data_IF_232600140046
#
_entry.id   IF_232600140046
#
_cell.length_a   1.000
_cell.length_b   1.000
_cell.length_c   1.000
_cell.angle_alpha   90.00
_cell.angle_beta   90.00
_cell.angle_gamma   90.00
#
_symmetry.space_group_name_H-M   'P 1'
#
loop_
_entity.id
_entity.type
_entity.pdbx_description
1 polymer ?
#
# COMPACT_ATOMS: atom_id res chain seq x y z
N UNK A 1 -0.58 22.49 -9.77
CA UNK A 1 -0.65 21.87 -8.36
C UNK A 1 0.87 21.57 -8.06
N UNK A 2 0.70 21.95 -6.59
CA UNK A 2 1.81 21.81 -5.88
C UNK A 2 1.68 20.78 -4.89
N UNK A 3 2.99 20.26 -4.58
CA UNK A 3 3.01 19.55 -3.17
C UNK A 3 2.51 19.72 -2.12
N UNK A 4 1.91 20.51 -1.96
CA UNK A 4 1.33 21.09 -0.44
C UNK A 4 -0.37 21.16 -1.05
N UNK A 5 -1.38 21.51 -2.07
CA UNK A 5 -2.60 20.85 -2.52
C UNK A 5 -2.64 19.36 -2.64
N UNK A 6 -1.94 18.68 -2.33
CA UNK A 6 -1.81 17.28 -2.55
C UNK A 6 -1.48 16.50 -1.26
N UNK A 7 -0.88 17.10 -0.22
CA UNK A 7 -0.59 16.55 1.38
C UNK A 7 -2.42 16.56 1.90
N UNK A 8 -2.03 15.26 2.70
CA UNK A 8 -3.19 15.03 3.59
C UNK A 8 -3.42 13.90 3.38
N UNK A 9 -4.85 13.27 4.04
CA UNK A 9 -5.69 12.27 3.86
C UNK A 9 -6.39 12.28 2.84
N UNK A 10 -6.70 11.01 1.98
CA UNK A 10 -7.44 10.59 1.03
C UNK A 10 -8.23 9.68 1.15
N UNK A 11 -9.45 9.21 0.88
CA UNK A 11 -9.96 8.37 0.70
C UNK A 11 -10.79 7.32 -0.70
N UNK A 12 -10.12 6.21 -0.99
CA UNK A 12 -11.03 5.69 -2.54
C UNK A 12 -11.70 5.79 -2.27
N UNK A 13 -12.72 6.53 -3.85
CA UNK A 13 -13.75 6.53 -4.36
C UNK A 13 -14.06 4.98 -5.41
N UNK A 14 -12.95 5.24 -6.03
CA UNK A 14 -12.81 4.25 -7.10
C UNK A 14 -11.96 3.58 -7.35
N UNK A 15 -11.40 2.05 -8.18
CA UNK A 15 -10.34 1.86 -8.87
C UNK A 15 -11.02 1.38 -9.53
N UNK A 16 -10.79 1.72 -10.76
CA UNK A 16 -11.18 1.09 -12.43
C UNK A 16 -9.71 0.71 -13.37
N UNK A 17 -10.16 -0.02 -14.02
CA UNK A 17 -9.11 -0.40 -15.03
C UNK A 17 -10.20 -0.11 -16.76
N UNK A 18 -9.23 0.92 -17.64
CA UNK A 18 -9.46 1.24 -18.58
C UNK A 18 -8.68 0.08 -19.78
N UNK A 19 -10.01 0.04 -20.88
CA UNK A 19 -9.54 -1.22 -21.49
C UNK A 19 -9.20 -0.42 -22.93
N UNK A 20 -8.91 -0.50 -23.88
CA UNK A 20 -8.25 0.13 -25.27
C UNK A 20 -9.18 0.65 -26.10
N UNK A 21 -10.15 0.17 -25.58
CA UNK A 21 -11.82 0.69 -26.13
C UNK A 21 -12.12 1.82 -25.44
N UNK A 22 -11.43 2.17 -24.12
CA UNK A 22 -11.86 3.10 -23.35
C UNK A 22 -13.02 2.91 -22.86
N UNK A 23 -13.59 1.96 -22.54
CA UNK A 23 -14.33 0.94 -21.21
C UNK A 23 -13.64 0.78 -20.26
N UNK A 24 -14.44 0.79 -18.91
CA UNK A 24 -14.01 1.01 -17.54
C UNK A 24 -14.41 -0.57 -16.97
N UNK A 25 -13.75 -0.97 -16.72
CA UNK A 25 -14.33 -1.86 -15.56
C UNK A 25 -13.86 -1.56 -14.27
N UNK A 26 -13.89 -3.05 -13.36
CA UNK A 26 -13.89 -3.18 -12.22
C UNK A 26 -12.29 -3.33 -12.00
N UNK A 27 -11.86 -2.75 -11.06
CA UNK A 27 -10.28 -2.85 -10.74
C UNK A 27 -10.31 -4.34 -9.66
N UNK A 28 -8.62 -4.93 -9.73
CA UNK A 28 -8.79 -5.82 -8.78
C UNK A 28 -8.88 -6.17 -7.35
N UNK A 29 -9.35 -5.30 -7.29
CA UNK A 29 -10.33 -4.90 -5.38
C UNK A 29 -11.96 -5.21 -5.50
N UNK A 30 -12.46 -5.02 -6.38
CA UNK A 30 -13.61 -5.30 -6.95
C UNK A 30 -14.84 -4.08 -6.92
N UNK A 31 -15.97 -4.01 -7.34
CA UNK A 31 -16.96 -2.97 -7.80
C UNK A 31 -16.74 -1.80 -6.58
N UNK A 32 -16.43 -1.81 -4.95
CA UNK A 32 -17.01 -1.22 -4.15
C UNK A 32 -15.69 -1.39 -2.79
N UNK A 33 -13.92 -1.02 -3.51
CA UNK A 33 -12.88 -0.93 -2.59
C UNK A 33 -13.27 0.60 -1.91
N UNK A 34 -12.66 -0.24 -0.57
CA UNK A 34 -12.22 0.89 0.50
C UNK A 34 -10.78 1.09 0.63
N UNK A 35 -10.79 2.53 0.47
CA UNK A 35 -8.85 2.65 1.04
C UNK A 35 -8.46 4.17 1.47
N UNK A 36 -7.37 4.02 2.02
CA UNK A 36 -6.78 4.71 2.39
C UNK A 36 -5.32 5.67 1.63
N UNK A 37 -4.98 6.72 1.16
CA UNK A 37 -4.10 7.22 0.77
C UNK A 37 -3.45 8.35 1.52
N UNK A 38 -2.39 8.45 2.07
CA UNK A 38 -1.66 9.70 3.21
C UNK A 38 -0.62 10.08 2.30
N UNK A 39 -0.81 11.29 1.92
CA UNK A 39 1.05 11.87 1.66
C UNK A 39 0.96 12.95 3.11
N UNK A 40 2.18 12.83 3.28
CA UNK A 40 2.77 13.99 4.13
C UNK A 40 3.88 15.17 3.42
N UNK A 41 3.82 15.66 4.14
CA UNK A 41 4.65 17.24 3.79
C UNK A 41 6.09 16.59 3.74
N UNK A 42 6.73 16.08 4.50
CA UNK A 42 7.94 15.62 4.70
C UNK A 42 8.35 14.78 3.27
N UNK A 43 7.18 14.22 2.70
CA UNK A 43 7.74 13.13 1.61
C UNK A 43 7.36 11.65 1.98
N UNK A 44 6.56 11.21 2.72
CA UNK A 44 6.03 10.32 2.87
C UNK A 44 4.89 9.95 2.17
N UNK A 45 4.77 8.19 1.75
CA UNK A 45 3.41 8.48 1.37
C UNK A 45 2.91 6.89 1.24
N UNK A 46 1.82 6.50 2.19
CA UNK A 46 1.25 5.14 2.63
C UNK A 46 0.17 5.20 2.30
N UNK A 47 -0.48 3.77 1.23
CA UNK A 47 -1.15 3.58 0.77
C UNK A 47 -2.38 2.24 1.15
N UNK A 48 -3.25 1.93 1.63
CA UNK A 48 -4.27 0.62 2.23
C UNK A 48 -5.33 0.94 1.59
N UNK A 49 -5.54 -0.31 0.80
CA UNK A 49 -6.89 -0.38 0.02
C UNK A 49 -7.08 -1.93 0.14
N UNK A 50 -8.61 -2.01 -0.16
CA UNK A 50 -9.05 -3.47 0.32
C UNK A 50 -10.77 -3.27 -0.62
N UNK A 51 -10.59 -4.88 -0.60
CA UNK A 51 -12.38 -5.23 -1.28
C UNK A 51 -12.82 -4.78 0.15
N UNK A 52 -14.38 -4.90 -0.02
CA UNK A 52 -15.51 -4.28 0.88
C UNK A 52 -16.75 -5.63 0.01
N UNK A 53 -17.31 -6.01 1.25
CA UNK A 53 -18.43 -7.10 0.51
C UNK A 53 -17.79 -8.59 0.42
N UNK A 54 -19.23 -9.10 -0.08
CA UNK A 54 -18.67 -10.36 -0.47
C UNK A 54 -18.08 -10.84 -2.04
N UNK A 55 -18.48 -9.81 -2.79
CA UNK A 55 -18.76 -10.27 -4.41
C UNK A 55 -17.27 -10.53 -4.74
N UNK A 56 -17.12 -11.25 -5.45
CA UNK A 56 -15.57 -11.53 -6.16
C UNK A 56 -14.76 -10.59 -6.62
N UNK A 57 -13.42 -10.70 -6.08
CA UNK A 57 -12.09 -9.80 -6.37
C UNK A 57 -10.85 -10.64 -6.82
N UNK A 58 -9.95 -10.00 -7.27
CA UNK A 58 -8.64 -10.78 -7.89
C UNK A 58 -7.88 -10.66 -6.73
N UNK A 59 -8.02 -9.61 -5.75
CA UNK A 59 -6.99 -9.07 -4.60
C UNK A 59 -7.96 -8.68 -3.35
N UNK A 60 -7.46 -9.03 -2.50
CA UNK A 60 -8.68 -8.79 -0.75
C UNK A 60 -7.99 -7.81 -0.69
N UNK A 61 -6.58 -7.28 -0.86
CA UNK A 61 -6.04 -6.01 -0.26
C UNK A 61 -4.90 -5.83 -0.75
N UNK A 62 -4.54 -4.43 -1.05
CA UNK A 62 -3.31 -3.83 -1.72
C UNK A 62 -2.62 -2.61 -0.80
N UNK A 63 -1.58 -3.12 -0.26
CA UNK A 63 -1.00 -1.84 0.57
C UNK A 63 0.29 -1.85 0.36
N UNK A 64 0.98 -0.35 0.24
CA UNK A 64 2.38 -0.32 0.09
C UNK A 64 2.22 0.72 0.76
N UNK A 65 3.88 1.48 1.47
CA UNK A 65 4.50 2.73 1.98
C UNK A 65 5.44 3.01 1.20
N UNK A 66 6.44 4.12 1.60
CA UNK A 66 7.70 5.16 0.73
C UNK A 66 7.92 6.26 0.80
N UNK A 67 8.86 7.00 -0.28
CA UNK A 67 8.41 8.13 -0.56
C UNK A 67 7.66 8.64 -1.70
N UNK A 68 7.07 9.69 -1.78
CA UNK A 68 6.65 10.52 -2.87
C UNK A 68 7.33 11.92 -3.40
N UNK A 69 6.98 11.80 -4.53
CA UNK A 69 7.71 13.52 -5.36
C UNK A 69 6.95 13.87 -6.55
N UNK A 70 6.44 14.99 -6.68
CA UNK A 70 5.45 15.75 -7.85
C UNK A 70 6.33 16.49 -8.78
N UNK A 71 6.17 16.38 -9.83
CA UNK A 71 7.30 16.91 -10.88
C UNK A 71 5.93 17.17 -12.36
N UNK A 72 5.42 18.80 -12.43
CA UNK A 72 4.38 18.78 -13.32
C UNK A 72 3.22 18.37 -12.98
N UNK A 73 2.59 17.07 -13.64
CA UNK A 73 1.33 16.26 -13.77
C UNK A 73 1.91 14.43 -12.86
N UNK A 74 3.12 14.80 -12.87
CA UNK A 74 3.43 13.41 -12.46
C UNK A 74 4.42 13.18 -11.02
N UNK A 75 3.37 11.76 -10.48
CA UNK A 75 3.48 11.82 -9.19
C UNK A 75 4.27 10.70 -8.96
N UNK A 76 5.08 10.61 -8.44
CA UNK A 76 6.33 8.95 -8.31
C UNK A 76 6.15 8.72 -6.94
N UNK A 77 5.91 7.70 -7.03
CA UNK A 77 6.28 6.44 -4.97
C UNK A 77 7.20 5.96 -5.55
N UNK A 78 8.14 6.28 -4.44
CA UNK A 78 9.42 5.17 -4.51
C UNK A 78 8.52 4.39 -2.94
N UNK A 79 8.91 2.97 -3.50
CA UNK A 79 7.97 1.55 -2.48
C UNK A 79 9.31 1.55 -1.81
N UNK A 80 9.05 1.54 -0.21
CA UNK A 80 9.82 0.80 0.67
C UNK A 80 9.19 -0.29 1.10
N UNK A 81 8.08 -0.35 1.42
CA UNK A 81 7.46 -1.79 2.10
C UNK A 81 5.97 -1.53 1.19
N UNK A 82 6.06 -3.26 0.95
CA UNK A 82 4.24 -3.57 0.13
C UNK A 82 3.98 -4.82 0.43
N UNK A 83 2.47 -5.27 0.89
CA UNK A 83 2.04 -6.46 0.86
C UNK A 83 2.18 -7.39 -0.32
N UNK A 84 2.73 -6.70 -1.44
CA UNK A 84 3.29 -7.56 -2.74
C UNK A 84 4.50 -7.37 -2.53
N UNK A 85 5.51 -8.37 -2.95
CA UNK A 85 7.08 -8.26 -2.58
C UNK A 85 7.34 -7.60 -3.99
N UNK A 86 7.03 -7.91 -5.33
CA UNK A 86 7.42 -7.54 -6.36
C UNK A 86 7.73 -5.99 -6.78
N UNK A 87 6.57 -5.44 -5.50
CA UNK A 87 6.78 -3.80 -5.56
C UNK A 87 7.58 -2.91 -4.91
N UNK A 88 8.09 -3.61 -3.79
CA UNK A 88 9.10 -3.38 -3.05
C UNK A 88 10.57 -2.94 -3.92
N UNK A 89 11.26 -1.64 -3.50
CA UNK A 89 12.46 -1.32 -4.25
C UNK A 89 12.02 -0.53 -5.13
N UNK A 90 10.82 -0.62 -6.24
CA UNK A 90 10.04 -0.08 -7.95
C UNK A 90 10.03 1.25 -7.20
N UNK A 91 9.48 2.42 -8.63
CA UNK A 91 9.32 3.42 -8.75
C UNK A 91 7.73 3.50 -9.31
N UNK A 92 6.55 3.98 -8.76
CA UNK A 92 5.18 3.95 -9.36
C UNK A 92 4.91 5.40 -9.80
N UNK A 93 5.16 4.97 -10.78
CA UNK A 93 5.00 6.22 -11.98
C UNK A 93 3.87 7.01 -12.34
N UNK A 94 2.62 7.70 -12.02
CA UNK A 94 1.39 8.25 -12.50
C UNK A 94 1.27 9.32 -12.65
N UNK A 95 0.65 9.87 -13.58
CA UNK A 95 -0.67 11.39 -13.58
C UNK A 95 -1.59 11.27 -13.17
N UNK A 96 -1.21 13.01 -12.21
CA UNK A 96 -1.88 12.89 -11.12
C UNK A 96 -2.87 14.53 -11.63
N UNK A 97 -4.30 14.33 -11.40
CA UNK A 97 -5.18 15.47 -11.69
C UNK A 97 -5.70 15.61 -10.11
N UNK A 98 -5.84 17.29 -9.76
CA UNK A 98 -6.56 17.51 -8.94
C UNK A 98 -7.43 18.68 -9.42
N UNK A 99 -8.97 17.97 -8.82
CA UNK A 99 -9.84 19.01 -8.84
C UNK A 99 -10.85 19.14 -7.57
N UNK A 100 -10.36 20.19 -6.87
CA UNK A 100 -11.19 20.81 -5.58
C UNK A 100 -10.62 19.66 -4.78
N UNK A 101 -11.47 18.57 -4.43
CA UNK A 101 -11.54 17.95 -3.29
C UNK A 101 -11.33 16.50 -4.06
N UNK A 102 -10.94 16.20 -5.14
CA UNK A 102 -11.04 15.30 -5.73
C UNK A 102 -9.36 14.79 -6.48
N UNK A 103 -8.74 14.13 -6.26
CA UNK A 103 -7.26 13.39 -6.57
C UNK A 103 -7.90 12.33 -7.78
N UNK A 104 -7.09 12.49 -8.71
CA UNK A 104 -6.88 11.13 -10.07
C UNK A 104 -5.96 10.93 -9.86
N UNK A 105 -5.62 9.50 -10.06
CA UNK A 105 -4.15 9.00 -10.42
C UNK A 105 -4.29 7.64 -11.42
N UNK A 106 -3.96 8.37 -12.26
CA UNK A 106 -3.51 7.02 -13.18
C UNK A 106 -2.09 6.77 -14.31
N UNK A 107 -2.65 5.89 -14.23
CA UNK A 107 -1.08 5.20 -14.59
C UNK A 107 -1.04 3.72 -14.98
N UNK A 108 0.10 2.85 -15.68
CA UNK A 108 -0.06 1.34 -16.10
C UNK A 108 0.27 0.66 -14.96
N UNK A 109 -0.25 -0.63 -14.61
CA UNK A 109 0.55 -1.43 -13.71
C UNK A 109 2.09 -2.05 -14.48
N UNK A 110 3.01 -2.12 -13.51
CA UNK A 110 4.15 -2.65 -14.39
C UNK A 110 3.57 -4.34 -14.47
N UNK A 111 3.36 -4.27 -15.40
CA UNK A 111 3.42 -5.84 -15.96
C UNK A 111 5.10 -6.66 -16.35
N UNK A 112 5.38 -7.53 -15.61
CA UNK A 112 6.77 -8.08 -15.72
C UNK A 112 6.45 -8.97 -17.12
N UNK A 113 5.30 -9.34 -18.05
CA UNK A 113 6.01 -10.01 -19.21
C UNK A 113 4.57 -9.09 -20.30
N UNK A 114 5.28 -9.09 -21.13
CA UNK A 114 5.08 -8.90 -22.90
C UNK A 114 3.55 -8.40 -22.84
N UNK A 115 2.39 -8.34 -22.22
CA UNK A 115 1.42 -7.46 -22.30
C UNK A 115 0.99 -5.72 -21.79
N UNK A 116 0.53 -4.55 -22.85
CA UNK A 116 0.07 -3.98 -22.35
C UNK A 116 -0.21 -3.93 -21.23
N UNK A 117 0.10 -3.56 -19.67
CA UNK A 117 -0.85 -3.19 -18.90
C UNK A 117 -2.25 -2.52 -18.82
N UNK A 118 -3.30 -2.81 -18.67
CA UNK A 118 -4.64 -1.92 -18.77
C UNK A 118 -3.99 -0.96 -18.15
N UNK A 119 -4.52 0.61 -18.24
CA UNK A 119 -4.35 1.81 -17.31
C UNK A 119 -5.47 1.77 -16.85
N UNK A 120 -4.97 2.13 -15.10
CA UNK A 120 -5.66 2.16 -14.23
C UNK A 120 -5.96 3.41 -13.21
N UNK A 121 -7.11 3.58 -13.49
CA UNK A 121 -7.74 5.61 -12.86
C UNK A 121 -8.36 4.99 -11.65
N UNK A 122 -7.53 5.57 -10.56
CA UNK A 122 -7.58 5.44 -9.04
C UNK A 122 -8.26 6.92 -8.94
N UNK A 123 -9.54 6.89 -8.19
CA UNK A 123 -10.04 8.23 -8.03
C UNK A 123 -10.13 8.25 -6.28
N UNK A 124 -9.99 9.50 -5.88
CA UNK A 124 -9.49 9.84 -4.23
C UNK A 124 -10.89 10.89 -3.78
N UNK A 125 -11.11 10.91 -3.00
CA UNK A 125 -11.67 11.62 -2.16
C UNK A 125 -11.05 12.58 -0.81
N UNK A 126 -11.08 13.73 -0.54
CA UNK A 126 -10.24 14.42 0.83
C UNK A 126 -10.72 13.75 1.66
N UNK A 127 -10.43 13.07 2.58
CA UNK A 127 -11.14 13.02 4.41
C UNK A 127 -11.72 13.53 5.05
N UNK A 128 -11.89 14.07 5.26
CA UNK A 128 -13.01 14.82 6.43
C UNK A 128 -12.49 14.47 7.66
N UNK A 129 -12.04 15.31 8.85
CA UNK A 129 -11.41 14.75 9.66
C UNK A 129 -13.16 14.38 10.50
N UNK A 130 -13.05 13.31 10.58
CA UNK A 130 -14.80 12.73 11.17
C UNK A 130 -14.17 12.86 13.25
N UNK A 131 -14.71 13.78 13.29
CA UNK A 131 -15.27 14.15 14.88
C UNK A 131 -14.28 13.30 16.07
N UNK A 132 -12.70 13.75 15.87
CA UNK A 132 -11.91 14.19 16.63
C UNK A 132 -11.80 15.36 17.34
N UNK A 133 -12.93 15.34 17.95
CA UNK A 133 -13.17 16.73 18.95
C UNK A 133 -11.78 16.81 19.69
N UNK A 134 -10.61 17.37 19.61
CA UNK A 134 -9.64 17.35 20.63
C UNK A 134 -10.06 17.16 21.69
N UNK A 135 -10.76 16.18 22.54
CA UNK A 135 -10.83 16.78 23.83
C UNK A 135 -9.45 17.38 24.18
N UNK A 136 -9.18 18.45 24.81
CA UNK A 136 -8.24 18.95 25.25
C UNK A 136 -8.00 18.34 27.09
N UNK A 137 -7.44 17.65 26.71
CA UNK A 137 -6.76 16.71 27.66
C UNK A 137 -5.39 16.59 27.78
N UNK A 138 -4.54 16.68 27.07
CA UNK A 138 -3.11 16.61 27.36
C UNK A 138 -2.70 17.36 28.50
N UNK A 139 -2.90 17.02 29.75
CA UNK A 139 -2.03 16.94 31.00
C UNK A 139 -2.43 15.88 31.68
N UNK A 140 -1.10 15.12 31.90
CA UNK A 140 -0.83 13.72 32.07
C UNK A 140 0.34 13.14 31.51
N UNK A 141 1.43 14.16 32.11
CA UNK A 141 2.69 13.12 32.07
C UNK A 141 3.17 12.12 33.22
N UNK A 142 2.21 10.95 32.64
CA UNK A 142 2.72 9.81 33.53
C UNK A 142 4.34 9.13 33.00
N UNK A 143 5.50 9.80 33.70
CA UNK A 143 6.56 9.22 33.43
C UNK A 143 6.43 7.70 34.16
N UNK A 144 6.82 6.88 33.25
CA UNK A 144 6.96 5.16 33.82
C UNK A 144 8.16 5.48 34.47
N UNK A 145 7.98 5.73 35.35
CA UNK A 145 9.36 5.26 36.75
C UNK A 145 9.56 4.19 36.69
N UNK A 146 10.47 3.76 36.89
CA UNK A 146 10.83 2.50 36.44
C UNK A 146 11.56 2.19 37.87
N UNK A 147 10.63 2.32 38.80
CA UNK A 147 10.97 0.87 39.99
C UNK A 147 10.15 0.27 40.48
N UNK A 148 10.45 -1.34 39.36
CA UNK A 148 9.50 -2.47 40.28
C UNK A 148 10.32 -3.32 40.24
N UNK A 149 11.25 -3.81 41.09
CA UNK A 149 11.72 -4.70 41.05
C UNK A 149 10.92 -5.70 41.87
N UNK A 150 10.61 -7.34 41.02
CA UNK A 150 10.43 -8.17 41.37
C UNK A 150 9.71 -9.17 40.04
N UNK A 151 11.16 -10.13 39.86
CA UNK A 151 11.25 -10.47 38.44
C UNK A 151 10.34 -11.71 38.36
N UNK A 152 10.04 -11.74 37.09
CA UNK A 152 10.32 -13.70 36.05
C UNK A 152 11.59 -13.19 35.60
N UNK A 153 12.69 -14.27 35.77
CA UNK A 153 13.34 -14.26 34.16
C UNK A 153 12.96 -14.88 33.06
N UNK A 154 12.95 -14.49 31.97
CA UNK A 154 12.45 -14.85 30.87
C UNK A 154 13.89 -16.19 30.21
N UNK A 155 13.57 -17.53 30.62
CA UNK A 155 14.65 -18.23 30.34
C UNK A 155 15.08 -18.47 29.00
N UNK A 156 16.18 -17.80 28.65
CA UNK A 156 16.22 -18.09 26.77
C UNK A 156 16.71 -18.87 26.35
N UNK A 157 16.53 -19.97 26.95
CA UNK A 157 17.22 -22.12 26.10
C UNK A 157 15.88 -22.38 25.63
N UNK A 158 16.79 -22.68 23.99
CA UNK A 158 16.10 -24.03 23.47
C UNK A 158 15.19 -23.16 22.14
N UNK A 159 16.24 -22.59 20.76
CA UNK A 159 15.67 -23.30 19.86
C UNK A 159 17.24 -23.61 19.58
N UNK A 160 17.25 -25.43 19.44
CA UNK A 160 18.33 -26.04 19.18
C UNK A 160 18.36 -26.37 17.80
N UNK A 161 19.14 -26.58 17.25
CA UNK A 161 19.22 -26.44 15.65
C UNK A 161 19.36 -28.22 15.58
N UNK A 162 18.40 -28.56 14.96
CA UNK A 162 18.69 -30.02 14.31
C UNK A 162 18.94 -29.98 12.39
N UNK A 163 19.60 -29.58 11.42
CA UNK A 163 20.32 -29.74 10.19
C UNK A 163 19.75 -31.56 10.45
N UNK A 164 19.07 -32.43 9.34
CA UNK A 164 19.18 -33.59 9.15
C UNK A 164 18.73 -33.53 6.97
N UNK A 165 20.30 -33.54 6.93
CA UNK A 165 20.45 -33.68 5.25
C UNK A 165 20.56 -35.33 5.13
N UNK A 166 19.70 -36.10 4.20
CA UNK A 166 19.49 -37.29 4.03
C UNK A 166 18.22 -37.55 2.50
N UNK A 167 18.34 -37.34 1.81
CA UNK A 167 19.64 -38.16 0.97
C UNK A 167 19.16 -37.54 -0.58
N UNK A 168 20.34 -37.66 -1.75
CA UNK A 168 20.28 -37.27 -2.87
C UNK A 168 19.99 -38.92 -3.89
N UNK A 169 19.90 -38.54 -5.34
CA UNK A 169 20.00 -39.42 -6.20
C UNK A 169 18.14 -39.56 -6.80
N UNK A 170 17.63 -38.89 -7.74
CA UNK A 170 17.44 -39.56 -8.95
C UNK A 170 17.18 -38.54 -10.11
N UNK A 171 18.54 -37.91 -11.17
CA UNK A 171 18.27 -37.34 -12.81
C UNK A 171 19.05 -38.31 -13.09
N UNK A 172 18.56 -38.99 -13.90
CA UNK A 172 19.22 -39.55 -15.20
C UNK A 172 18.34 -41.03 -16.25
N UNK A 173 17.49 -40.40 -16.72
CA UNK A 173 17.23 -41.38 -18.22
C UNK A 173 15.95 -41.21 -18.73
N UNK A 174 15.77 -39.91 -19.53
CA UNK A 174 15.33 -40.34 -20.60
C UNK A 174 15.72 -38.85 -22.05
N UNK A 175 16.60 -39.49 -22.62
CA UNK A 175 17.03 -39.03 -23.65
C UNK A 175 16.84 -40.17 -24.90
N UNK A 176 15.95 -40.82 -25.57
CA UNK A 176 16.01 -41.65 -26.77
C UNK A 176 15.30 -41.23 -27.50
#
# INVERSE_FOLDING_TARGET
MTPEEVVGVWRLASYTEVGEDGGTVAGPLGEAPAGLLIYTADGHVAVSMMKTGDAPALETYMGYSGQWRLAGDRMTHRVQVSAHPRMAGTEQIRRVALDGETLSLRGTAVTPVGGRAPERVLTWRRAKPEGIAADGTASGSTAFDGTGSGGTAFDSTAFDSTASDETAEQQEKETH
#
